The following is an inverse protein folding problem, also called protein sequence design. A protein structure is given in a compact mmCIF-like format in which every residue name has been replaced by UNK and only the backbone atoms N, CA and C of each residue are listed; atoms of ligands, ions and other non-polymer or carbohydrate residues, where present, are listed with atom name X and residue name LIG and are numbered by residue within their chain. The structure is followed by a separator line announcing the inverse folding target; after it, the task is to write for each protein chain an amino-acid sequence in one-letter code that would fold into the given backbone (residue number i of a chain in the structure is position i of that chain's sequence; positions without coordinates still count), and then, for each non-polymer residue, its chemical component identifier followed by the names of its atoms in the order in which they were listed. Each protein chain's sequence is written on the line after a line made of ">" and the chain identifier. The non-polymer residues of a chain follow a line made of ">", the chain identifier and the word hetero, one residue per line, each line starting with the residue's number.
data_IF_995064757048
#
_entry.id   IF_995064757048
#
_cell.length_a   1.000
_cell.length_b   1.000
_cell.length_c   1.000
_cell.angle_alpha   90.00
_cell.angle_beta   90.00
_cell.angle_gamma   90.00
#
_symmetry.space_group_name_H-M   'P 1'
#
loop_
_entity.id
_entity.type
_entity.pdbx_description
1 polymer ?
#
# COMPACT_ATOMS: atom_id res chain seq x y z
N UNK A 1 78.46 -37.36 48.46
CA UNK A 1 79.23 -37.54 47.66
C UNK A 1 77.67 -38.44 46.31
N UNK A 2 78.09 -37.55 45.31
CA UNK A 2 77.52 -38.28 43.71
C UNK A 2 75.73 -37.67 43.92
N UNK A 3 75.46 -36.93 42.84
CA UNK A 3 75.47 -36.29 42.04
C UNK A 3 73.91 -37.34 41.40
N UNK A 4 73.20 -36.30 41.28
CA UNK A 4 72.30 -36.06 39.65
C UNK A 4 71.01 -37.19 39.56
N UNK A 5 69.90 -37.34 39.09
CA UNK A 5 69.23 -36.51 38.21
C UNK A 5 67.72 -36.63 38.52
N UNK A 6 67.11 -35.51 37.69
CA UNK A 6 65.54 -35.04 37.54
C UNK A 6 65.65 -35.83 36.48
N UNK A 7 64.11 -36.08 36.16
CA UNK A 7 63.19 -36.45 34.87
C UNK A 7 62.14 -35.41 34.96
N UNK A 8 61.81 -35.13 33.67
CA UNK A 8 61.04 -33.64 33.62
C UNK A 8 59.58 -35.12 33.17
N UNK A 9 58.49 -34.39 33.17
CA UNK A 9 56.62 -34.57 32.87
C UNK A 9 56.17 -35.37 31.55
N UNK A 10 55.19 -35.82 32.32
CA UNK A 10 54.49 -36.38 31.41
C UNK A 10 52.84 -36.81 31.99
N UNK A 11 52.02 -35.24 31.80
CA UNK A 11 50.64 -34.96 32.01
C UNK A 11 49.95 -35.31 30.50
N UNK A 12 48.93 -36.48 30.91
CA UNK A 12 48.12 -36.91 30.19
C UNK A 12 46.94 -36.11 29.48
N UNK A 13 47.40 -35.68 28.27
CA UNK A 13 45.95 -34.23 28.00
C UNK A 13 44.52 -35.69 27.67
N UNK A 14 43.34 -35.49 28.16
CA UNK A 14 42.20 -35.74 27.88
C UNK A 14 41.65 -34.92 26.80
N UNK A 15 41.16 -35.54 25.55
CA UNK A 15 40.82 -34.89 24.61
C UNK A 15 39.33 -34.78 24.79
N UNK A 16 38.78 -34.34 25.33
CA UNK A 16 37.12 -34.06 24.88
C UNK A 16 37.01 -33.55 23.93
N UNK A 17 36.08 -34.60 23.14
CA UNK A 17 35.87 -34.59 21.63
C UNK A 17 34.12 -33.50 21.80
N UNK A 18 34.52 -32.21 21.88
CA UNK A 18 32.86 -31.45 21.70
C UNK A 18 32.21 -31.74 20.39
N UNK A 19 31.24 -32.98 20.14
CA UNK A 19 30.23 -33.04 19.12
C UNK A 19 29.48 -31.49 18.97
N UNK A 20 30.20 -30.96 17.77
CA UNK A 20 29.53 -29.68 17.32
C UNK A 20 28.44 -30.26 16.71
N UNK A 21 26.98 -30.00 17.24
CA UNK A 21 25.86 -30.58 16.67
C UNK A 21 25.61 -29.24 15.37
N UNK A 22 25.10 -29.71 14.11
CA UNK A 22 25.11 -28.30 12.93
C UNK A 22 23.96 -27.72 13.97
N UNK A 23 23.80 -26.29 13.92
CA UNK A 23 23.03 -25.55 14.19
C UNK A 23 21.59 -25.49 13.12
N UNK A 24 20.29 -25.04 12.95
CA UNK A 24 19.45 -24.87 12.23
C UNK A 24 20.05 -23.49 10.94
N UNK A 25 20.68 -24.57 10.13
CA UNK A 25 20.83 -23.60 8.71
C UNK A 25 20.13 -22.18 8.41
N UNK A 26 20.77 -21.36 8.68
CA UNK A 26 19.82 -20.07 7.80
C UNK A 26 19.65 -20.41 6.41
N UNK A 27 18.33 -20.45 5.89
CA UNK A 27 18.65 -20.07 4.50
C UNK A 27 18.92 -19.08 4.18
N UNK A 28 20.13 -19.41 3.10
CA UNK A 28 20.06 -17.78 2.21
C UNK A 28 19.16 -17.59 1.03
N UNK A 29 18.38 -16.27 1.10
CA UNK A 29 17.52 -16.31 0.41
C UNK A 29 17.46 -16.34 -1.09
N UNK A 30 16.88 -16.86 -1.15
CA UNK A 30 16.94 -17.71 -3.07
C UNK A 30 16.44 -16.46 -3.71
N UNK A 31 17.79 -15.60 -4.10
CA UNK A 31 17.82 -15.07 -5.51
C UNK A 31 17.70 -16.08 -7.01
N UNK A 32 16.79 -15.59 -7.99
CA UNK A 32 17.04 -16.21 -8.61
C UNK A 32 17.92 -16.06 -9.79
N UNK A 33 19.09 -17.11 -9.66
CA UNK A 33 20.32 -16.66 -10.67
C UNK A 33 19.84 -17.36 -12.09
N UNK A 34 18.89 -17.29 -12.31
CA UNK A 34 18.10 -18.21 -13.48
C UNK A 34 19.58 -17.12 -14.93
N UNK A 35 20.05 -17.41 -16.10
CA UNK A 35 20.54 -17.04 -17.03
C UNK A 35 19.59 -15.81 -17.72
N UNK A 36 18.18 -15.80 -17.14
CA UNK A 36 17.77 -14.66 -17.82
C UNK A 36 17.37 -13.03 -17.24
N UNK A 37 18.63 -12.96 -16.30
CA UNK A 37 18.27 -12.03 -15.10
C UNK A 37 19.80 -11.37 -15.44
N UNK A 38 19.66 -9.58 -15.62
CA UNK A 38 20.75 -8.87 -15.26
C UNK A 38 20.71 -8.05 -13.83
N UNK A 39 21.30 -9.18 -13.12
CA UNK A 39 21.28 -8.32 -11.69
C UNK A 39 21.82 -6.98 -11.35
N UNK A 40 22.66 -6.57 -12.32
CA UNK A 40 23.34 -5.12 -12.57
C UNK A 40 22.82 -4.24 -13.06
N UNK A 41 21.40 -4.44 -13.63
CA UNK A 41 20.55 -3.31 -14.29
C UNK A 41 19.78 -2.41 -12.84
N UNK A 42 19.89 -1.60 -13.70
CA UNK A 42 19.13 -0.27 -12.19
C UNK A 42 18.18 -0.69 -11.98
N UNK A 43 17.81 -0.46 -10.51
CA UNK A 43 16.47 -0.39 -9.71
C UNK A 43 15.78 0.93 -9.20
N UNK A 44 14.59 0.72 -8.98
CA UNK A 44 14.09 1.73 -8.15
C UNK A 44 14.70 1.85 -7.11
N UNK A 45 14.81 3.37 -6.19
CA UNK A 45 14.56 3.45 -4.85
C UNK A 45 14.32 2.54 -4.22
N UNK A 46 13.05 2.60 -3.98
CA UNK A 46 12.06 1.11 -3.62
C UNK A 46 12.62 0.12 -3.42
N UNK A 47 12.75 -0.78 -4.59
CA UNK A 47 13.32 -2.04 -4.95
C UNK A 47 14.65 -2.40 -4.28
N UNK A 48 15.74 -1.04 -3.81
CA UNK A 48 16.92 -1.08 -3.04
C UNK A 48 16.40 -1.64 -1.94
N UNK A 49 15.58 -1.43 -1.19
CA UNK A 49 15.10 -1.71 -0.06
C UNK A 49 15.20 -3.23 0.29
N UNK A 50 15.31 -4.20 -0.26
CA UNK A 50 14.68 -5.80 -0.77
C UNK A 50 16.22 -5.97 -0.26
N UNK A 51 16.92 -5.47 -0.31
CA UNK A 51 18.55 -6.47 -0.01
C UNK A 51 18.93 -5.37 1.28
N UNK A 52 17.89 -4.73 2.06
CA UNK A 52 18.47 -4.27 3.49
C UNK A 52 19.22 -4.71 4.18
N UNK A 53 20.27 -4.71 4.69
CA UNK A 53 20.88 -5.94 5.83
C UNK A 53 20.18 -6.11 6.79
N UNK A 54 20.06 -7.55 7.57
CA UNK A 54 19.82 -7.98 9.10
C UNK A 54 20.47 -6.67 10.05
N UNK A 55 19.55 -6.12 11.08
CA UNK A 55 20.73 -6.46 12.33
C UNK A 55 20.82 -6.84 12.56
N UNK A 56 22.25 -6.82 13.44
CA UNK A 56 23.20 -7.52 14.02
C UNK A 56 21.91 -8.54 15.12
N UNK A 57 21.97 -9.91 14.56
CA UNK A 57 20.74 -10.61 15.20
C UNK A 57 19.95 -10.80 14.93
N UNK A 58 19.18 -9.80 13.75
CA UNK A 58 18.33 -10.23 13.13
C UNK A 58 17.94 -10.87 11.91
N UNK A 59 16.57 -10.89 11.33
CA UNK A 59 16.49 -11.27 10.16
C UNK A 59 16.57 -10.06 8.79
N UNK A 60 16.70 -10.27 7.32
CA UNK A 60 16.62 -9.70 6.72
C UNK A 60 14.86 -9.37 6.64
N UNK A 61 14.10 -8.43 7.09
CA UNK A 61 13.32 -7.89 7.33
C UNK A 61 12.31 -8.98 6.11
N UNK A 62 12.69 -7.94 4.45
CA UNK A 62 11.64 -7.94 3.41
C UNK A 62 11.77 -9.73 3.07
N UNK A 63 12.90 -10.38 3.04
CA UNK A 63 12.63 -11.72 2.55
C UNK A 63 11.56 -12.33 3.67
N UNK A 64 12.12 -12.33 4.83
CA UNK A 64 11.56 -12.89 6.30
C UNK A 64 9.79 -12.58 6.26
N UNK A 65 9.77 -11.61 5.99
CA UNK A 65 8.60 -11.16 5.28
C UNK A 65 7.52 -11.96 4.83
N UNK A 66 8.42 -12.04 3.44
CA UNK A 66 7.91 -13.11 2.23
C UNK A 66 7.46 -14.79 2.80
N UNK A 67 8.86 -15.28 3.27
CA UNK A 67 8.61 -16.49 3.94
C UNK A 67 6.89 -16.54 4.79
N UNK A 68 7.27 -15.39 5.89
CA UNK A 68 6.72 -16.05 7.16
C UNK A 68 4.97 -15.46 6.33
N UNK A 69 5.06 -15.14 5.65
CA UNK A 69 3.74 -14.92 5.08
C UNK A 69 2.80 -15.79 3.83
N UNK A 70 4.31 -17.13 3.30
CA UNK A 70 3.71 -18.16 2.26
C UNK A 70 3.72 -17.48 1.37
N UNK A 71 4.59 -16.37 0.70
CA UNK A 71 4.37 -16.38 -0.17
C UNK A 71 5.63 -16.48 -1.76
N UNK A 72 6.29 -17.36 -0.75
CA UNK A 72 7.97 -17.14 -1.34
C UNK A 72 7.73 -18.05 -2.62
N UNK A 73 6.52 -19.45 -2.49
CA UNK A 73 5.96 -20.23 -4.39
C UNK A 73 5.82 -19.21 -4.88
N UNK A 74 5.13 -18.29 -4.72
CA UNK A 74 3.86 -17.23 -5.58
C UNK A 74 5.31 -16.38 -6.15
N UNK A 75 6.36 -15.44 -5.74
CA UNK A 75 7.38 -15.08 -5.72
C UNK A 75 8.42 -15.90 -7.16
N UNK A 76 8.39 -17.16 -6.51
CA UNK A 76 9.77 -18.10 -7.53
C UNK A 76 9.04 -18.88 -8.69
N UNK A 77 7.33 -19.22 -8.77
CA UNK A 77 6.69 -19.02 -9.65
C UNK A 77 7.08 -18.16 -10.82
N UNK A 78 6.58 -16.67 -10.59
CA UNK A 78 6.72 -15.70 -11.65
C UNK A 78 7.76 -15.31 -12.30
N UNK A 79 9.00 -15.17 -11.90
CA UNK A 79 10.30 -15.38 -11.73
C UNK A 79 10.98 -16.59 -12.62
N UNK A 80 10.27 -17.41 -11.86
CA UNK A 80 10.84 -18.83 -13.17
C UNK A 80 10.14 -18.70 -14.82
N UNK A 81 8.71 -18.51 -14.47
CA UNK A 81 7.73 -18.22 -15.79
C UNK A 81 8.16 -17.47 -16.68
N UNK A 82 8.62 -15.97 -16.30
CA UNK A 82 9.31 -15.08 -16.96
C UNK A 82 10.88 -15.44 -17.80
N UNK A 83 12.00 -16.27 -17.71
CA UNK A 83 12.73 -16.66 -18.81
C UNK A 83 12.36 -17.96 -19.44
N UNK A 84 10.93 -18.37 -19.63
CA UNK A 84 10.47 -19.25 -20.37
C UNK A 84 9.25 -18.53 -21.36
N UNK A 85 9.41 -17.15 -21.54
CA UNK A 85 8.68 -16.35 -22.07
C UNK A 85 8.92 -16.37 -23.22
N UNK A 86 8.41 -16.05 -24.31
CA UNK A 86 9.19 -16.00 -25.91
C UNK A 86 8.63 -14.72 -26.68
N UNK A 87 7.42 -13.75 -26.15
CA UNK A 87 7.14 -12.63 -26.99
C UNK A 87 6.92 -11.56 -25.53
N UNK A 88 6.88 -10.48 -26.19
CA UNK A 88 5.90 -9.43 -25.69
C UNK A 88 4.30 -9.35 -24.97
N UNK A 89 3.57 -10.15 -25.82
CA UNK A 89 2.57 -10.48 -25.43
C UNK A 89 2.29 -12.05 -24.48
N UNK A 90 3.03 -12.79 -24.54
CA UNK A 90 2.68 -13.46 -23.79
C UNK A 90 3.24 -13.33 -22.72
N UNK A 91 4.20 -12.12 -22.25
CA UNK A 91 4.56 -11.48 -21.04
C UNK A 91 3.75 -10.58 -20.31
N UNK A 92 3.12 -10.15 -21.14
CA UNK A 92 2.12 -9.41 -20.89
C UNK A 92 0.66 -10.27 -20.12
N UNK A 93 0.54 -11.22 -21.00
CA UNK A 93 -1.01 -11.96 -20.11
C UNK A 93 -0.40 -12.81 -18.92
N UNK A 94 1.11 -13.41 -18.95
CA UNK A 94 1.27 -14.38 -17.74
C UNK A 94 1.48 -12.94 -16.65
N UNK A 95 1.86 -11.72 -16.68
CA UNK A 95 1.75 -10.91 -15.59
C UNK A 95 0.56 -10.37 -15.30
N UNK A 96 -0.32 -10.35 -16.25
CA UNK A 96 -1.60 -9.88 -15.75
C UNK A 96 -1.92 -11.37 -15.02
N UNK A 97 -1.72 -12.67 -15.00
CA UNK A 97 -2.67 -13.07 -14.48
C UNK A 97 -1.93 -14.00 -13.07
N UNK A 98 -0.69 -13.55 -13.36
CA UNK A 98 0.22 -13.61 -11.82
C UNK A 98 0.11 -12.66 -11.06
N UNK A 99 -0.18 -11.45 -11.32
CA UNK A 99 -0.43 -10.17 -10.94
C UNK A 99 -1.81 -10.24 -10.20
N UNK A 100 -3.10 -10.93 -10.58
CA UNK A 100 -4.47 -11.27 -9.96
C UNK A 100 -4.77 -12.50 -9.28
N UNK A 101 -3.18 -13.52 -9.67
CA UNK A 101 -3.12 -14.42 -8.63
C UNK A 101 -2.66 -14.15 -7.22
N UNK A 102 -2.28 -13.08 -7.42
CA UNK A 102 -0.97 -12.64 -5.99
C UNK A 102 -2.18 -11.81 -5.33
N UNK A 103 -2.22 -10.99 -6.38
CA UNK A 103 -3.45 -10.66 -4.70
C UNK A 103 -4.78 -11.01 -4.36
N UNK A 104 -5.53 -11.65 -5.37
CA UNK A 104 -6.51 -12.65 -4.88
C UNK A 104 -5.95 -13.33 -3.69
N UNK A 105 -4.22 -14.45 -4.13
CA UNK A 105 -4.33 -14.96 -2.45
C UNK A 105 -3.59 -14.13 -1.79
N UNK A 106 -4.16 -12.81 -1.65
CA UNK A 106 -3.35 -11.62 -0.27
C UNK A 106 -5.05 -11.62 -0.09
N UNK A 107 -5.60 -11.36 -0.66
CA UNK A 107 -7.12 -11.35 -0.04
C UNK A 107 -7.86 -12.27 0.38
N UNK A 108 -7.48 -13.36 0.22
CA UNK A 108 -8.18 -14.99 0.39
C UNK A 108 -7.07 -15.50 1.63
N UNK A 109 -5.94 -14.78 1.82
CA UNK A 109 -5.17 -15.16 2.86
C UNK A 109 -5.98 -14.24 4.04
N UNK A 110 -6.15 -13.15 3.79
CA UNK A 110 -6.62 -11.68 4.34
C UNK A 110 -7.64 -11.89 5.20
N UNK A 111 -8.60 -12.67 4.52
CA UNK A 111 -9.68 -13.24 4.49
C UNK A 111 -10.03 -14.31 5.52
N UNK A 112 -9.05 -15.03 5.78
CA UNK A 112 -9.28 -16.51 6.33
C UNK A 112 -9.68 -17.60 5.23
N UNK A 113 -9.93 -17.22 4.27
CA UNK A 113 -10.21 -18.33 3.10
C UNK A 113 -8.95 -19.10 3.07
N UNK A 114 -8.03 -18.64 2.55
CA UNK A 114 -7.02 -19.35 2.56
C UNK A 114 -5.54 -19.26 4.43
N UNK A 115 -5.36 -20.54 4.44
CA UNK A 115 -4.24 -20.82 4.68
C UNK A 115 -2.80 -21.04 4.79
N UNK A 116 -2.14 -20.16 4.94
CA UNK A 116 -0.33 -19.62 4.52
C UNK A 116 -0.03 -19.06 5.22
N UNK A 117 1.17 -19.44 5.43
CA UNK A 117 2.49 -18.68 6.46
C UNK A 117 2.36 -18.86 7.51
N UNK A 118 2.98 -18.32 8.43
CA UNK A 118 3.08 -18.37 10.28
C UNK A 118 2.75 -17.00 11.06
N UNK A 119 2.67 -15.54 10.10
CA UNK A 119 1.89 -14.33 10.59
C UNK A 119 0.97 -14.48 10.38
N UNK A 120 0.06 -14.00 11.26
CA UNK A 120 -1.46 -13.60 10.92
C UNK A 120 -1.78 -12.59 9.80
N UNK A 121 -3.32 -13.13 9.36
CA UNK A 121 -3.80 -12.44 8.66
C UNK A 121 -4.37 -11.01 8.14
N UNK A 122 -3.99 -10.38 9.23
CA UNK A 122 -3.66 -8.54 8.71
C UNK A 122 -2.50 -8.15 8.51
N UNK A 123 -1.46 -9.16 8.18
CA UNK A 123 -0.67 -8.17 7.75
C UNK A 123 -0.08 -8.16 6.00
N UNK A 124 -0.55 -6.83 5.63
CA UNK A 124 -0.14 -6.37 4.16
C UNK A 124 1.07 -6.62 4.26
N UNK A 125 2.48 -6.60 5.05
CA UNK A 125 4.07 -6.80 4.23
C UNK A 125 4.01 -7.91 3.36
N UNK A 126 3.65 -9.10 3.03
CA UNK A 126 4.07 -10.21 2.38
C UNK A 126 3.25 -9.62 1.34
N UNK A 127 2.24 -9.27 1.09
CA UNK A 127 1.82 -9.01 -0.29
C UNK A 127 2.93 -7.72 -0.85
N UNK A 128 3.31 -6.73 -0.50
CA UNK A 128 4.13 -5.54 -0.61
C UNK A 128 5.38 -5.67 -1.22
N UNK A 129 5.87 -6.79 -0.46
CA UNK A 129 7.28 -7.05 -0.29
C UNK A 129 7.09 -8.12 -1.36
N UNK A 130 6.53 -8.96 -2.06
CA UNK A 130 6.02 -9.99 -2.81
C UNK A 130 6.42 -9.15 -4.51
N UNK A 131 5.50 -7.98 -4.56
CA UNK A 131 5.21 -7.62 -5.58
C UNK A 131 6.88 -6.60 -5.57
N UNK A 132 6.90 -5.96 -4.60
CA UNK A 132 8.54 -4.93 -4.96
C UNK A 132 9.94 -6.03 -5.58
N UNK A 133 10.00 -7.41 -5.01
CA UNK A 133 10.70 -8.00 -5.33
C UNK A 133 10.62 -8.69 -6.94
N UNK A 134 9.00 -8.92 -7.34
CA UNK A 134 8.80 -9.17 -8.64
C UNK A 134 8.84 -8.25 -9.70
N UNK A 135 8.53 -6.65 -9.33
CA UNK A 135 8.56 -5.71 -9.88
C UNK A 135 10.51 -5.51 -10.25
N UNK A 136 11.24 -5.71 -9.39
CA UNK A 136 12.57 -5.58 -9.64
C UNK A 136 13.32 -6.64 -10.32
N UNK A 137 12.72 -8.20 -10.53
CA UNK A 137 12.70 -9.02 -11.61
C UNK A 137 13.07 -8.29 -12.50
N UNK A 138 11.16 -8.02 -12.77
CA UNK A 138 10.61 -7.51 -14.08
C UNK A 138 11.85 -6.23 -14.52
N UNK A 139 12.07 -5.72 -14.12
CA UNK A 139 13.45 -4.62 -14.42
C UNK A 139 14.25 -4.93 -14.88
N UNK A 140 14.72 -6.25 -14.39
CA UNK A 140 15.92 -6.93 -14.52
C UNK A 140 15.98 -8.14 -15.20
N UNK A 141 15.20 -8.43 -16.14
CA UNK A 141 14.59 -9.50 -16.72
C UNK A 141 15.43 -8.99 -18.19
N UNK A 142 16.13 -10.32 -19.07
CA UNK A 142 16.67 -10.17 -20.04
C UNK A 142 16.11 -11.35 -21.27
N UNK A 143 14.54 -11.47 -21.60
CA UNK A 143 14.14 -12.06 -22.64
C UNK A 143 15.05 -12.63 -23.61
N UNK A 144 14.90 -13.20 -24.23
CA UNK A 144 15.30 -14.18 -25.06
C UNK A 144 15.13 -13.15 -26.82
N UNK A 145 13.94 -12.52 -26.65
CA UNK A 145 13.43 -11.68 -27.78
C UNK A 145 13.53 -10.08 -27.43
N UNK A 146 13.55 -9.36 -28.80
CA UNK A 146 13.87 -7.65 -28.34
C UNK A 146 12.74 -6.93 -27.24
N UNK A 147 13.15 -6.33 -26.26
CA UNK A 147 12.24 -5.68 -25.31
C UNK A 147 12.53 -4.34 -24.99
N UNK A 148 11.84 -3.47 -26.08
CA UNK A 148 12.07 -2.00 -26.04
C UNK A 148 11.57 -1.40 -24.41
N UNK A 149 12.67 -0.24 -24.11
CA UNK A 149 11.66 0.22 -22.75
C UNK A 149 10.81 0.68 -22.44
N UNK A 150 10.03 1.27 -23.35
CA UNK A 150 8.22 1.44 -23.18
C UNK A 150 7.60 0.32 -23.24
N UNK A 151 7.95 -1.00 -23.76
CA UNK A 151 7.37 -2.22 -23.58
C UNK A 151 7.61 -2.91 -22.49
N UNK A 152 8.66 -2.93 -21.72
CA UNK A 152 9.03 -2.87 -20.18
C UNK A 152 8.14 -2.21 -19.99
N UNK A 153 7.87 -1.05 -19.79
CA UNK A 153 7.32 -0.17 -18.36
C UNK A 153 5.84 -0.30 -18.94
N UNK A 154 5.25 -0.76 -20.28
CA UNK A 154 4.10 -1.00 -20.06
C UNK A 154 4.22 -2.37 -19.42
N UNK A 155 4.82 -3.22 -19.88
CA UNK A 155 4.58 -4.75 -18.73
C UNK A 155 5.01 -4.57 -17.09
N UNK A 156 5.32 -3.66 -17.01
CA UNK A 156 5.56 -3.15 -15.62
C UNK A 156 4.17 -2.78 -14.66
N UNK A 157 3.28 -1.80 -15.90
CA UNK A 157 2.23 -1.16 -15.33
C UNK A 157 0.93 -2.74 -15.88
N UNK A 158 0.96 -3.27 -16.38
CA UNK A 158 0.04 -4.54 -16.20
C UNK A 158 0.43 -5.13 -15.11
N UNK A 159 1.46 -5.80 -14.76
CA UNK A 159 1.80 -6.37 -13.26
C UNK A 159 1.18 -5.53 -12.18
N UNK A 160 1.80 -4.05 -11.92
CA UNK A 160 1.25 -3.84 -11.17
C UNK A 160 -0.30 -3.47 -10.97
N UNK A 161 -0.88 -3.02 -12.24
CA UNK A 161 -2.38 -2.70 -11.68
C UNK A 161 -2.81 -4.16 -11.27
N UNK A 162 -2.57 -5.53 -11.85
CA UNK A 162 -3.03 -6.66 -11.36
C UNK A 162 -2.68 -6.57 -9.83
N UNK A 163 -1.50 -7.17 -9.66
CA UNK A 163 -1.29 -7.17 -8.25
C UNK A 163 -1.41 -6.45 -6.51
N UNK A 164 -2.37 -5.11 -7.67
CA UNK A 164 -2.95 -4.02 -7.13
C UNK A 164 -4.62 -4.17 -6.48
N UNK A 165 -5.04 -5.14 -7.41
CA UNK A 165 -6.39 -5.38 -7.63
C UNK A 165 -7.02 -4.17 -8.64
N UNK A 166 -6.21 -3.42 -8.82
CA UNK A 166 -6.83 -2.29 -9.92
C UNK A 166 -7.65 -2.65 -11.11
N UNK A 167 -6.71 -3.82 -11.98
CA UNK A 167 -8.10 -4.04 -13.08
C UNK A 167 -8.64 -5.46 -12.57
N UNK A 168 -8.76 -5.70 -11.21
CA UNK A 168 -10.05 -6.57 -10.76
C UNK A 168 -11.12 -6.16 -10.32
N UNK A 169 -11.52 -5.07 -10.43
CA UNK A 169 -12.41 -4.08 -9.85
C UNK A 169 -13.78 -4.26 -10.43
N UNK A 170 -14.38 -5.46 -10.23
CA UNK A 170 -15.67 -5.71 -10.99
C UNK A 170 -17.10 -5.78 -9.76
N UNK A 171 -18.25 -4.69 -10.26
CA UNK A 171 -19.14 -5.42 -9.33
C UNK A 171 -20.37 -5.91 -10.43
N UNK A 172 -21.15 -6.76 -9.17
CA UNK A 172 -22.11 -7.13 -9.71
C UNK A 172 -23.49 -5.94 -11.04
N UNK A 173 -23.43 -6.36 -11.93
CA UNK A 173 -24.76 -5.66 -12.95
C UNK A 173 -25.91 -6.13 -12.90
N UNK A 174 -25.93 -7.09 -11.61
CA UNK A 174 -27.36 -7.67 -11.35
C UNK A 174 -27.69 -7.69 -10.17
N UNK A 175 -28.93 -7.40 -9.78
CA UNK A 175 -30.05 -7.28 -8.13
C UNK A 175 -30.34 -5.60 -7.70
N UNK A 176 -29.92 -5.25 -6.84
CA UNK A 176 -29.86 -4.16 -6.29
C UNK A 176 -28.90 -4.18 -5.46
N UNK A 177 -27.89 -4.22 -6.13
CA UNK A 177 -26.56 -3.71 -5.52
C UNK A 177 -26.32 -2.30 -5.49
N UNK A 178 -25.17 -2.04 -4.11
CA UNK A 178 -24.89 -0.72 -4.03
C UNK A 178 -23.37 -1.08 -4.11
N UNK A 179 -22.54 -0.09 -4.78
CA UNK A 179 -21.20 0.07 -5.13
C UNK A 179 -20.34 0.75 -4.29
N UNK A 180 -19.53 0.16 -3.97
CA UNK A 180 -18.75 1.01 -2.72
C UNK A 180 -17.04 0.61 -3.16
N UNK A 181 -16.42 1.76 -4.11
CA UNK A 181 -14.69 1.64 -4.30
C UNK A 181 -14.11 2.35 -3.17
N UNK A 182 -12.72 1.20 -2.88
CA UNK A 182 -12.15 2.18 -1.50
C UNK A 182 -10.75 1.67 -2.33
N UNK A 183 -9.62 2.81 -1.73
CA UNK A 183 -8.37 2.50 -1.82
C UNK A 183 -7.41 2.30 -0.82
N UNK A 184 -6.43 1.65 -0.21
CA UNK A 184 -5.31 1.28 0.69
C UNK A 184 -4.48 2.11 0.24
N UNK A 185 -3.21 1.81 1.10
CA UNK A 185 -1.70 2.57 0.27
C UNK A 185 -0.78 1.31 1.06
N UNK A 186 -0.07 0.96 -0.05
CA UNK A 186 0.98 0.58 0.46
C UNK A 186 2.03 0.75 1.88
N UNK A 187 2.62 -0.02 2.40
CA UNK A 187 3.91 0.66 3.54
C UNK A 187 4.83 1.49 2.75
N UNK A 188 4.93 2.24 3.75
CA UNK A 188 6.18 3.55 3.75
C UNK A 188 7.23 3.86 4.69
N UNK A 189 7.42 5.19 4.24
CA UNK A 189 8.31 5.37 5.49
C UNK A 189 9.60 4.51 5.74
N UNK A 190 10.40 3.43 5.26
CA UNK A 190 10.60 1.81 5.36
C UNK A 190 12.60 2.89 5.15
N UNK A 191 12.64 3.44 5.36
CA UNK A 191 14.34 4.28 5.56
C UNK A 191 14.06 4.62 6.63
N UNK A 192 13.32 4.87 7.81
CA UNK A 192 13.36 4.80 9.34
C UNK A 192 13.03 3.32 9.66
N UNK A 193 12.09 2.87 9.14
CA UNK A 193 11.28 1.29 10.16
C UNK A 193 11.12 0.35 8.54
N UNK A 194 12.14 -0.81 8.18
CA UNK A 194 11.91 -1.45 7.30
C UNK A 194 10.77 -2.29 7.88
N UNK A 195 10.48 -2.43 9.05
CA UNK A 195 9.32 -3.27 9.58
C UNK A 195 7.41 -2.87 9.38
N UNK A 196 8.27 -1.67 9.00
CA UNK A 196 6.30 -0.82 8.62
C UNK A 196 5.51 -1.38 7.59
N UNK A 197 4.61 -1.58 9.00
CA UNK A 197 3.13 -2.24 8.20
C UNK A 197 2.30 -0.56 7.50
N UNK A 198 1.41 -1.13 7.00
CA UNK A 198 0.07 0.01 6.52
C UNK A 198 -1.03 -0.36 6.58
N UNK A 199 -1.84 -0.19 7.85
CA UNK A 199 -3.10 -0.84 7.90
C UNK A 199 -4.31 -0.28 7.49
N UNK A 200 -4.00 0.50 5.98
CA UNK A 200 -4.93 1.35 5.04
C UNK A 200 -5.23 0.04 4.10
N UNK A 201 -3.66 -0.38 3.92
CA UNK A 201 -3.29 -1.26 2.77
C UNK A 201 -3.89 -3.14 3.43
N UNK A 202 -3.71 -2.86 4.40
CA UNK A 202 -4.00 -4.45 5.28
C UNK A 202 -5.98 -4.38 5.24
N UNK A 203 -6.45 -2.97 5.54
CA UNK A 203 -8.36 -3.03 5.32
C UNK A 203 -8.24 -3.17 3.89
N UNK A 204 -7.81 -2.79 3.01
CA UNK A 204 -8.14 -2.72 1.77
C UNK A 204 -8.54 -4.58 1.46
N UNK A 205 -7.30 -5.18 1.48
CA UNK A 205 -7.38 -6.66 1.72
C UNK A 205 -8.59 -7.39 2.25
N UNK A 206 -8.99 -6.95 3.39
CA UNK A 206 -10.07 -7.34 4.33
C UNK A 206 -11.24 -7.21 3.58
N UNK A 207 -11.55 -5.92 3.00
CA UNK A 207 -12.67 -5.23 2.22
C UNK A 207 -12.62 -5.73 0.58
N UNK A 208 -11.76 -5.51 0.05
CA UNK A 208 -11.67 -6.32 -1.42
C UNK A 208 -12.55 -7.73 -1.12
N UNK A 209 -14.12 -7.61 -2.33
CA UNK A 209 -14.92 -8.94 -2.51
C UNK A 209 -16.39 -8.86 -1.63
N UNK A 210 -15.92 -7.93 -0.50
CA UNK A 210 -16.87 -8.19 1.09
C UNK A 210 -18.15 -7.85 -0.12
N UNK A 211 -19.36 -8.53 1.14
CA UNK A 211 -20.53 -8.55 0.46
C UNK A 211 -21.82 -8.37 1.97
N UNK A 212 -22.51 -7.48 2.34
CA UNK A 212 -23.84 -7.51 3.09
C UNK A 212 -24.71 -7.05 2.93
N UNK A 213 -25.76 -7.55 3.77
CA UNK A 213 -27.23 -6.69 3.36
C UNK A 213 -27.26 -5.36 4.29
N UNK A 214 -28.08 -4.31 3.11
CA UNK A 214 -28.41 -3.07 3.98
C UNK A 214 -29.80 -2.95 3.49
N UNK A 215 -30.55 -2.96 4.21
CA UNK A 215 -32.27 -2.89 4.07
C UNK A 215 -32.63 -4.18 2.91
N UNK A 216 -32.82 -3.63 1.72
CA UNK A 216 -33.31 -4.05 0.07
C UNK A 216 -31.94 -4.72 -0.65
N UNK A 217 -31.14 -4.04 -0.51
CA UNK A 217 -29.88 -3.78 -0.90
C UNK A 217 -28.51 -4.75 -0.51
N UNK A 218 -27.82 -5.64 -1.79
CA UNK A 218 -26.74 -6.17 -1.56
C UNK A 218 -25.78 -4.72 -1.62
N UNK A 219 -24.85 -4.35 -0.53
CA UNK A 219 -23.29 -3.27 -0.15
C UNK A 219 -22.46 -4.30 -0.79
N UNK A 220 -21.94 -4.70 -2.29
CA UNK A 220 -20.39 -4.64 -2.71
C UNK A 220 -19.24 -3.40 -2.56
N UNK A 221 -18.44 -4.07 -1.76
CA UNK A 221 -17.03 -3.61 -1.89
C UNK A 221 -15.89 -4.37 -2.61
N UNK A 222 -15.28 -3.27 -3.37
CA UNK A 222 -14.27 -3.33 -4.29
C UNK A 222 -12.83 -2.27 -3.34
N UNK A 223 -11.89 -3.03 -3.36
CA UNK A 223 -10.58 -2.14 -2.71
C UNK A 223 -9.81 -2.50 -3.62
N UNK A 224 -8.55 -1.57 -3.31
CA UNK A 224 -7.14 -1.63 -4.36
C UNK A 224 -6.28 -1.26 -3.19
N UNK A 225 -4.85 -1.68 -3.68
CA UNK A 225 -4.05 -0.57 -3.07
C UNK A 225 -2.68 0.22 -3.51
N UNK A 226 -3.24 1.30 -3.66
CA UNK A 226 -2.66 2.78 -4.07
C UNK A 226 -0.59 2.51 -3.60
N UNK A 227 0.27 2.46 -4.71
CA UNK A 227 1.52 3.13 -4.59
C UNK A 227 1.54 4.13 -3.48
N UNK A 228 3.09 4.43 -2.46
CA UNK A 228 3.52 5.25 -1.80
C UNK A 228 4.12 6.02 -2.52
N UNK A 229 3.88 6.44 -3.99
CA UNK A 229 5.10 7.07 -5.04
C UNK A 229 4.46 8.21 -5.89
N UNK A 230 5.22 9.31 -6.03
CA UNK A 230 4.86 10.22 -6.47
C UNK A 230 4.12 10.43 -7.97
N UNK A 231 5.57 9.60 -8.70
CA UNK A 231 5.55 9.44 -9.99
C UNK A 231 4.50 8.46 -10.26
N UNK A 232 4.14 7.62 -9.59
CA UNK A 232 2.87 6.84 -9.61
C UNK A 232 1.52 7.34 -9.84
N UNK A 233 1.53 8.21 -9.19
CA UNK A 233 0.40 9.27 -9.24
C UNK A 233 -0.16 10.10 -10.29
N UNK A 234 1.56 10.14 -10.97
CA UNK A 234 1.71 11.44 -12.06
C UNK A 234 1.52 10.30 -13.37
N UNK A 235 1.99 9.05 -13.61
CA UNK A 235 1.44 8.38 -14.09
C UNK A 235 0.06 7.88 -14.04
N UNK A 236 -1.02 8.32 -13.26
CA UNK A 236 -2.51 8.58 -13.27
C UNK A 236 -3.13 7.17 -12.97
N UNK A 237 -2.41 6.66 -11.37
CA UNK A 237 -2.98 5.20 -10.84
C UNK A 237 -4.06 5.42 -9.94
N UNK A 238 -4.08 6.76 -9.69
CA UNK A 238 -5.51 7.55 -8.86
C UNK A 238 -6.73 7.55 -9.97
N UNK A 239 -6.52 8.35 -10.88
CA UNK A 239 -7.53 8.26 -11.73
C UNK A 239 -8.10 7.11 -12.34
N UNK A 240 -6.96 6.33 -13.13
CA UNK A 240 -7.12 4.60 -13.44
C UNK A 240 -7.27 4.30 -12.84
N UNK A 241 -8.03 4.23 -11.23
CA UNK A 241 -8.30 3.63 -9.96
C UNK A 241 -9.88 3.98 -10.08
N UNK A 242 -10.09 4.79 -9.96
CA UNK A 242 -11.23 5.48 -9.74
C UNK A 242 -12.51 5.80 -11.08
N UNK A 243 -12.01 6.66 -12.20
CA UNK A 243 -12.76 6.71 -13.81
C UNK A 243 -13.27 5.90 -14.09
N UNK A 244 -13.29 4.84 -13.97
CA UNK A 244 -13.72 3.93 -14.93
C UNK A 244 -14.92 3.83 -13.80
N UNK A 245 -14.88 3.64 -12.76
CA UNK A 245 -16.19 3.49 -12.07
C UNK A 245 -17.03 5.57 -11.70
N UNK A 246 -16.26 6.08 -11.83
CA UNK A 246 -17.10 7.43 -11.93
C UNK A 246 -17.86 8.00 -12.95
N UNK A 247 -17.43 7.16 -14.22
CA UNK A 247 -17.72 7.56 -15.95
C UNK A 247 -19.55 7.22 -15.61
N UNK A 248 -20.04 8.14 -16.02
CA UNK A 248 -21.88 8.56 -15.92
C UNK A 248 -22.07 7.26 -17.13
N UNK A 249 -23.15 6.37 -16.94
CA UNK A 249 -23.89 5.70 -17.61
C UNK A 249 -22.98 4.27 -17.76
N UNK A 250 -21.90 3.68 -16.86
CA UNK A 250 -21.15 2.90 -16.66
C UNK A 250 -21.78 1.82 -15.77
N UNK A 251 -21.56 0.51 -16.96
CA UNK A 251 -22.33 -0.95 -15.56
C UNK A 251 -21.57 -1.13 -14.20
N UNK A 252 -20.37 -0.15 -14.44
CA UNK A 252 -19.73 -0.57 -13.45
C UNK A 252 -19.40 0.65 -12.29
N UNK A 253 -20.06 1.33 -12.00
CA UNK A 253 -20.52 2.96 -12.09
C UNK A 253 -20.65 2.53 -10.44
N UNK A 254 -19.87 3.44 -9.68
CA UNK A 254 -19.74 3.09 -8.25
C UNK A 254 -20.95 4.09 -7.40
N UNK A 255 -21.26 3.92 -6.24
CA UNK A 255 -22.31 4.60 -5.22
C UNK A 255 -21.38 5.33 -4.39
N UNK A 256 -20.04 4.68 -3.99
CA UNK A 256 -19.62 5.55 -3.24
C UNK A 256 -18.11 5.33 -3.49
N UNK A 257 -17.37 5.99 -3.47
CA UNK A 257 -15.71 6.00 -3.51
C UNK A 257 -15.29 6.69 -2.13
N UNK A 258 -14.30 6.09 -1.56
CA UNK A 258 -13.06 5.95 -0.64
C UNK A 258 -11.89 5.78 -0.29
N UNK A 259 -11.34 6.97 -0.45
CA UNK A 259 -9.85 6.41 0.16
C UNK A 259 -9.30 6.64 1.00
N UNK A 260 -8.49 5.65 1.74
CA UNK A 260 -8.29 5.13 3.35
C UNK A 260 -6.79 5.46 2.99
N UNK A 261 -5.82 5.66 4.42
CA UNK A 261 -4.80 5.95 4.62
C UNK A 261 -4.72 5.85 6.24
N UNK A 262 -3.60 5.64 6.58
CA UNK A 262 -2.63 6.11 8.10
C UNK A 262 -2.65 7.32 8.09
N UNK A 263 -3.24 7.77 9.57
CA UNK A 263 -3.29 9.10 9.75
C UNK A 263 -2.64 9.18 11.31
N UNK A 264 -3.15 9.79 12.16
CA UNK A 264 -2.53 9.52 13.42
C UNK A 264 -2.98 8.67 14.94
N UNK A 265 -1.98 9.01 15.57
CA UNK A 265 -2.20 7.42 16.50
C UNK A 265 -3.52 7.88 17.71
N UNK A 266 -4.22 6.86 17.39
CA UNK A 266 -5.78 6.99 18.56
C UNK A 266 -6.63 7.63 17.99
N UNK A 267 -7.21 7.88 16.57
CA UNK A 267 -8.06 8.42 16.59
C UNK A 267 -8.53 7.96 14.60
N UNK A 268 -9.81 8.04 14.11
CA UNK A 268 -9.67 7.93 13.16
C UNK A 268 -10.73 9.19 12.48
N UNK A 269 -10.07 9.64 11.50
CA UNK A 269 -10.35 11.25 11.05
C UNK A 269 -11.25 10.91 9.84
N UNK A 270 -12.14 11.30 9.64
CA UNK A 270 -13.26 11.50 8.33
C UNK A 270 -12.71 13.31 7.86
N UNK A 271 -11.87 12.97 6.72
CA UNK A 271 -11.25 14.56 5.80
C UNK A 271 -12.63 15.19 5.61
N UNK A 272 -12.49 16.74 5.89
CA UNK A 272 -13.52 17.39 5.51
C UNK A 272 -12.95 18.04 3.92
N UNK A 273 -11.83 18.35 4.13
CA UNK A 273 -11.15 18.76 2.57
C UNK A 273 -10.12 18.59 2.72
N UNK A 274 -9.98 18.42 1.21
CA UNK A 274 -8.56 17.95 0.47
C UNK A 274 -8.40 19.35 -0.17
N UNK A 275 -6.98 19.33 -0.25
CA UNK A 275 -6.16 20.53 -0.84
C UNK A 275 -5.65 20.26 -2.16
N UNK A 276 -5.22 21.49 -3.16
CA UNK A 276 -4.67 21.07 -4.66
C UNK A 276 -3.02 21.24 -4.38
N UNK A 277 -2.49 20.59 -3.41
CA UNK A 277 -0.89 21.05 -3.13
C UNK A 277 -0.56 19.93 -2.65
N UNK A 278 0.98 19.56 -3.27
CA UNK A 278 1.72 18.72 -3.27
C UNK A 278 2.91 19.25 -2.24
N UNK A 279 3.05 18.58 -0.95
CA UNK A 279 4.21 19.05 0.15
C UNK A 279 5.75 18.84 -0.28
N UNK A 280 6.16 18.36 -1.33
CA UNK A 280 7.11 17.35 -1.02
C UNK A 280 8.23 16.48 -0.14
N UNK A 281 7.26 16.20 0.24
CA UNK A 281 8.25 14.99 1.33
C UNK A 281 8.61 13.88 0.64
N UNK A 282 9.70 13.06 0.94
CA UNK A 282 10.49 11.72 0.45
C UNK A 282 8.90 11.04 0.34
N UNK A 283 8.63 10.21 -0.63
CA UNK A 283 8.13 9.36 -0.71
C UNK A 283 8.94 7.69 -1.34
N UNK A 284 8.48 6.44 -1.44
CA UNK A 284 9.07 5.14 -1.81
C UNK A 284 10.25 5.08 -2.45
N UNK A 285 10.04 6.03 -3.77
CA UNK A 285 11.33 6.35 -4.50
C UNK A 285 12.14 7.49 -3.85
N UNK A 286 12.04 8.24 -2.76
CA UNK A 286 12.54 9.04 -2.52
C UNK A 286 12.53 10.67 -3.19
N UNK A 287 11.29 10.54 -4.06
CA UNK A 287 10.93 11.73 -4.77
C UNK A 287 10.36 12.25 -3.61
N UNK A 288 10.46 13.67 -4.20
CA UNK A 288 9.56 14.58 -3.47
C UNK A 288 9.84 16.26 -3.54
N UNK A 289 8.94 17.11 -4.67
CA UNK A 289 8.95 18.43 -5.14
C UNK A 289 7.81 19.24 -4.42
N UNK A 290 8.11 19.85 -3.72
CA UNK A 290 6.22 20.98 -3.54
C UNK A 290 5.86 21.58 -4.60
N UNK A 291 4.80 21.61 -5.28
CA UNK A 291 4.38 21.75 -6.35
C UNK A 291 2.54 21.96 -6.12
N UNK A 292 2.00 22.72 -7.21
CA UNK A 292 0.60 22.24 -7.31
C UNK A 292 0.15 20.61 -8.32
N UNK A 293 -0.60 19.81 -7.31
CA UNK A 293 -0.79 18.66 -7.46
C UNK A 293 -0.95 18.31 -9.43
N UNK A 294 -0.45 17.53 -9.96
CA UNK A 294 -0.08 18.04 -10.87
C UNK A 294 -1.64 17.03 -11.56
N UNK A 295 -1.37 17.61 -13.10
CA UNK A 295 -2.96 17.24 -14.02
C UNK A 295 -2.57 15.59 -14.64
N UNK A 296 -3.34 14.74 -14.53
CA UNK A 296 -3.03 13.32 -15.63
C UNK A 296 -4.34 13.37 -16.84
N UNK A 297 -3.37 13.94 -18.12
CA UNK A 297 -4.02 14.52 -19.21
C UNK A 297 -4.95 13.55 -19.81
N UNK A 298 -4.67 12.11 -19.74
CA UNK A 298 -5.69 11.05 -20.11
C UNK A 298 -7.06 11.37 -19.52
N UNK A 299 -7.40 11.56 -18.51
CA UNK A 299 -8.92 12.16 -17.53
C UNK A 299 -9.24 13.65 -17.52
N UNK A 300 -10.04 13.63 -17.77
CA UNK A 300 -11.02 15.25 -17.75
C UNK A 300 -10.56 15.87 -16.13
N UNK A 301 -10.92 17.29 -16.41
CA UNK A 301 -10.10 17.98 -15.45
C UNK A 301 -10.77 19.27 -15.24
N UNK A 302 -11.01 19.63 -14.03
CA UNK A 302 -12.19 20.85 -14.05
C UNK A 302 -11.45 21.95 -14.18
N UNK A 303 -12.34 22.79 -14.93
CA UNK A 303 -11.51 24.55 -15.21
C UNK A 303 -11.83 25.56 -14.43
N UNK A 304 -11.57 26.41 -13.61
CA UNK A 304 -10.77 26.37 -12.83
C UNK A 304 -10.66 24.77 -12.28
N UNK A 305 -9.03 24.12 -11.66
CA UNK A 305 -9.36 23.64 -10.67
C UNK A 305 -9.46 24.07 -9.64
N UNK A 306 -10.52 23.22 -8.24
CA UNK A 306 -10.44 23.76 -7.33
C UNK A 306 -9.09 24.03 -5.94
N UNK A 307 -9.30 24.63 -5.65
CA UNK A 307 -7.93 24.68 -4.26
C UNK A 307 -7.96 23.57 -3.08
N UNK A 308 -9.91 23.79 -2.67
CA UNK A 308 -10.13 22.48 -1.59
C UNK A 308 -11.43 22.16 -2.62
N UNK A 309 -11.11 21.00 -2.18
CA UNK A 309 -12.93 20.21 -2.49
C UNK A 309 -13.17 19.49 -1.07
N UNK A 310 -14.43 19.83 -0.60
CA UNK A 310 -14.86 19.37 0.43
C UNK A 310 -15.79 17.55 0.21
N UNK A 311 -15.48 17.07 1.15
CA UNK A 311 -15.46 15.66 1.17
C UNK A 311 -17.24 15.66 0.94
N UNK A 312 -18.01 14.50 -0.05
CA UNK A 312 -19.25 14.39 0.52
C UNK A 312 -19.75 13.26 0.89
N UNK A 313 -18.77 12.17 1.69
CA UNK A 313 -18.90 10.67 2.08
C UNK A 313 -20.04 11.49 3.26
N UNK A 314 -21.25 10.17 3.91
CA UNK A 314 -22.12 10.51 4.79
C UNK A 314 -21.53 10.24 6.15
N UNK A 315 -20.25 11.47 6.56
CA UNK A 315 -19.94 11.38 8.00
C UNK A 315 -20.07 11.28 8.99
N UNK A 316 -21.45 11.97 8.80
CA UNK A 316 -22.17 11.76 10.41
C UNK A 316 -22.06 10.82 10.34
N UNK A 317 -23.36 9.76 9.19
CA UNK A 317 -23.49 8.82 9.80
C UNK A 317 -22.41 7.63 10.49
N UNK A 318 -21.05 8.05 9.62
CA UNK A 318 -20.33 7.06 9.73
C UNK A 318 -19.67 7.43 11.68
N UNK A 319 -19.74 8.48 11.58
CA UNK A 319 -19.49 8.90 13.44
C UNK A 319 -20.78 8.17 14.09
N UNK A 320 -22.18 8.27 14.02
CA UNK A 320 -23.13 8.45 14.50
C UNK A 320 -23.05 6.66 14.75
N UNK A 321 -22.18 5.80 13.76
CA UNK A 321 -21.88 4.34 13.74
C UNK A 321 -21.44 3.57 15.20
N UNK A 322 -20.87 4.39 15.88
CA UNK A 322 -20.42 4.28 17.13
C UNK A 322 -19.28 3.24 17.12
N UNK A 323 -18.16 3.07 16.21
CA UNK A 323 -17.35 2.45 16.27
C UNK A 323 -15.95 2.62 17.20
N UNK A 324 -15.65 1.22 17.41
CA UNK A 324 -14.47 1.31 18.72
C UNK A 324 -13.48 0.35 17.87
N UNK A 325 -12.09 0.54 18.45
CA UNK A 325 -11.69 0.96 19.55
C UNK A 325 -11.60 3.03 19.83
N UNK A 326 -11.18 3.16 18.42
CA UNK A 326 -10.85 4.36 18.16
C UNK A 326 -12.05 5.72 18.12
N UNK A 327 -11.64 6.71 18.74
CA UNK A 327 -12.83 7.88 18.45
C UNK A 327 -12.92 8.11 17.14
N UNK A 328 -14.03 8.42 16.30
CA UNK A 328 -14.34 9.08 15.06
C UNK A 328 -14.71 10.28 15.00
N UNK A 329 -13.64 10.90 14.01
CA UNK A 329 -14.87 12.57 13.78
C UNK A 329 -14.38 13.00 12.55
N UNK A 330 -15.17 14.16 12.16
CA UNK A 330 -15.29 15.35 11.09
C UNK A 330 -13.59 16.17 11.47
N UNK A 331 -12.59 16.15 10.33
CA UNK A 331 -11.46 16.70 10.80
C UNK A 331 -11.79 17.81 9.83
N UNK A 332 -12.06 19.35 10.24
CA UNK A 332 -12.15 20.28 9.65
C UNK A 332 -10.67 21.46 9.26
N UNK A 333 -9.93 20.96 9.43
CA UNK A 333 -8.44 21.55 9.44
C UNK A 333 -7.90 21.75 7.84
N UNK A 334 -7.77 22.96 7.75
CA UNK A 334 -6.88 23.06 6.14
C UNK A 334 -5.62 23.84 6.69
N UNK A 335 -4.83 24.13 5.61
CA UNK A 335 -3.46 24.83 6.05
C UNK A 335 -3.46 25.74 4.31
N UNK A 336 -3.46 26.82 4.35
CA UNK A 336 -3.64 27.86 3.20
C UNK A 336 -2.71 29.05 3.05
N UNK A 337 -2.33 29.37 1.83
CA UNK A 337 -1.61 30.85 1.52
C UNK A 337 -3.48 31.89 1.37
N UNK A 338 -3.22 32.92 1.45
CA UNK A 338 -4.19 33.84 0.84
C UNK A 338 -3.28 35.24 0.03
N UNK A 339 -3.77 35.82 0.13
CA UNK A 339 -3.43 36.92 -0.91
C UNK A 339 -2.39 36.75 -2.15
N UNK A 340 -2.46 35.61 -2.83
CA UNK A 340 -1.74 35.00 -3.81
C UNK A 340 0.11 34.96 -3.55
N UNK A 341 0.00 34.07 -1.91
CA UNK A 341 1.45 34.61 -1.65
C UNK A 341 2.17 32.61 -1.62
N UNK A 342 1.56 32.08 -2.13
CA UNK A 342 1.63 30.67 -2.64
C UNK A 342 3.32 30.74 -3.59
N UNK A 343 4.43 29.98 -2.77
CA UNK A 343 4.28 29.00 -1.91
C UNK A 343 5.10 29.33 -0.57
N UNK A 344 4.81 30.71 0.00
CA UNK A 344 6.02 31.27 1.11
C UNK A 344 4.92 30.76 2.36
N UNK A 345 6.75 29.44 2.88
CA UNK A 345 6.11 28.62 3.87
C UNK A 345 5.75 29.74 5.34
N UNK A 346 6.49 30.95 5.44
CA UNK A 346 6.28 31.52 6.39
C UNK A 346 4.88 32.42 6.21
N UNK A 347 4.59 32.44 5.41
CA UNK A 347 2.70 33.00 5.21
C UNK A 347 1.79 31.78 5.43
N UNK A 348 1.62 30.61 5.69
CA UNK A 348 0.70 29.85 5.73
C UNK A 348 0.09 29.92 6.87
N UNK A 349 -1.25 30.09 7.15
CA UNK A 349 -2.24 30.15 7.45
C UNK A 349 -3.25 28.91 7.94
N UNK A 350 -3.17 28.08 9.27
CA UNK A 350 -4.01 26.85 9.23
C UNK A 350 -5.39 27.15 10.38
N UNK A 351 -6.57 26.95 10.30
CA UNK A 351 -7.44 26.97 10.59
C UNK A 351 -8.25 25.92 10.53
N UNK A 352 -9.41 25.98 11.02
CA UNK A 352 -11.05 25.27 11.01
C UNK A 352 -12.13 25.25 10.70
N UNK A 353 -11.98 27.04 10.06
CA UNK A 353 -13.44 27.42 9.85
C UNK A 353 -13.55 27.38 7.95
N UNK A 354 -13.56 26.64 7.35
CA UNK A 354 -13.16 26.24 5.98
C UNK A 354 -12.47 27.34 5.38
N UNK A 355 -12.16 26.72 3.89
CA UNK A 355 -11.01 27.97 3.44
C UNK A 355 -11.63 29.28 3.04
N UNK A 356 -10.99 29.97 2.98
CA UNK A 356 -11.05 31.35 2.41
C UNK A 356 -11.31 31.75 1.22
N UNK A 357 -12.35 32.77 0.78
CA UNK A 357 -12.59 33.32 -0.63
C UNK A 357 -11.38 32.89 -1.28
N UNK A 358 -10.24 33.62 -0.98
CA UNK A 358 -9.10 33.71 -1.95
C UNK A 358 -8.04 32.72 -2.05
N UNK A 359 -8.36 31.92 -1.10
CA UNK A 359 -7.67 30.32 -0.39
C UNK A 359 -6.91 30.12 -1.62
N UNK A 360 -5.37 29.62 -1.52
CA UNK A 360 -4.51 28.78 -2.15
C UNK A 360 -4.05 27.45 -1.42
N UNK A 361 -4.27 26.57 -1.99
CA UNK A 361 -4.42 25.62 -0.39
C UNK A 361 -2.90 25.09 -0.41
N UNK A 362 -2.51 24.71 0.65
CA UNK A 362 -1.28 24.26 1.24
C UNK A 362 -1.39 22.98 2.25
N UNK A 363 -2.70 22.60 2.96
CA UNK A 363 -3.03 21.51 3.07
C UNK A 363 -4.41 20.98 3.25
N UNK A 364 -4.76 19.91 3.05
CA UNK A 364 -6.20 19.47 3.41
C UNK A 364 -6.11 18.71 5.05
N UNK A 365 -7.32 18.38 5.72
CA UNK A 365 -6.84 17.94 6.99
C UNK A 365 -5.99 16.60 6.87
N UNK A 366 -6.09 15.68 5.58
CA UNK A 366 -4.84 14.89 5.85
C UNK A 366 -3.66 15.35 5.51
N UNK A 367 -3.22 16.44 4.96
CA UNK A 367 -1.71 17.14 5.20
C UNK A 367 -1.80 17.69 3.99
N UNK A 368 -0.70 17.08 3.08
CA UNK A 368 -0.30 17.42 1.66
C UNK A 368 0.66 16.35 1.24
N UNK A 369 0.77 15.39 1.74
CA UNK A 369 1.35 14.30 1.14
C UNK A 369 0.29 13.60 0.55
N UNK A 370 0.44 12.34 -0.13
CA UNK A 370 -0.23 11.26 -1.00
C UNK A 370 -1.22 10.72 -0.58
N UNK A 371 -1.76 11.19 1.09
CA UNK A 371 -3.04 10.38 1.34
C UNK A 371 -3.83 11.89 0.92
N UNK A 372 -3.50 13.13 1.26
CA UNK A 372 -4.43 14.50 0.71
C UNK A 372 -4.03 14.43 -1.12
N UNK A 373 -3.67 14.00 -1.69
CA UNK A 373 -3.14 14.03 -2.94
C UNK A 373 -4.52 12.62 -3.50
N UNK A 374 -4.67 11.85 -3.12
CA UNK A 374 -5.08 10.60 -2.96
C UNK A 374 -7.01 11.17 -3.41
N UNK A 375 -7.12 11.89 -1.79
CA UNK A 375 -8.56 12.40 -2.03
C UNK A 375 -8.92 13.68 -2.87
N UNK A 376 -8.00 14.26 -3.10
CA UNK A 376 -8.22 15.68 -4.11
C UNK A 376 -8.62 15.20 -5.67
N UNK A 377 -7.70 14.07 -6.10
CA UNK A 377 -7.44 13.38 -7.31
C UNK A 377 -8.44 12.54 -7.99
N UNK A 378 -8.78 11.90 -6.84
CA UNK A 378 -10.09 11.18 -6.83
C UNK A 378 -11.38 11.88 -6.86
N UNK A 379 -11.79 13.20 -6.40
CA UNK A 379 -12.74 13.71 -6.40
C UNK A 379 -12.55 14.75 -7.05
N UNK A 380 -11.49 15.70 -7.29
CA UNK A 380 -11.04 16.08 -8.73
C UNK A 380 -11.55 15.55 -10.21
N UNK A 381 -11.59 14.17 -10.16
CA UNK A 381 -11.69 13.73 -10.97
C UNK A 381 -13.37 13.04 -11.25
N UNK A 382 -14.15 12.84 -10.09
CA UNK A 382 -16.03 12.98 -9.68
C UNK A 382 -16.35 14.11 -9.93
N UNK A 383 -15.39 15.22 -9.84
CA UNK A 383 -16.54 16.59 -10.27
C UNK A 383 -16.19 16.87 -11.45
N UNK A 384 -14.98 16.15 -12.46
CA UNK A 384 -14.67 16.66 -13.72
C UNK A 384 -16.17 15.72 -14.97
N UNK A 385 -15.94 14.43 -13.62
CA UNK A 385 -17.22 13.40 -15.08
C UNK A 385 -18.59 14.16 -14.45
N UNK A 386 -18.82 14.96 -13.52
CA UNK A 386 -20.38 15.08 -13.31
C UNK A 386 -20.90 14.46 -12.59
N UNK A 387 -19.80 13.71 -11.79
CA UNK A 387 -20.38 12.16 -10.47
C UNK A 387 -20.51 13.19 -9.32
N UNK A 388 -21.22 14.11 -8.98
CA UNK A 388 -21.68 14.74 -7.96
C UNK A 388 -22.32 14.08 -7.13
N UNK A 389 -23.09 13.08 -7.93
CA UNK A 389 -24.29 11.78 -6.74
C UNK A 389 -23.42 11.00 -6.04
N UNK A 390 -22.06 11.09 -6.57
CA UNK A 390 -21.56 9.90 -6.02
C UNK A 390 -20.74 10.34 -4.73
N UNK A 391 -21.10 10.37 -3.47
CA UNK A 391 -20.27 10.29 -2.28
C UNK A 391 -18.86 9.96 -1.85
N UNK A 392 -18.13 10.97 -2.51
CA UNK A 392 -16.53 10.79 -2.08
C UNK A 392 -15.72 11.64 -1.19
N UNK A 393 -14.64 10.96 -0.67
CA UNK A 393 -13.73 11.68 0.27
C UNK A 393 -12.11 10.87 0.46
N UNK A 394 -11.96 11.13 2.02
CA UNK A 394 -10.97 10.14 2.87
C UNK A 394 -11.72 10.38 4.34
N UNK A 395 -10.98 8.76 4.68
CA UNK A 395 -10.58 8.40 5.71
C UNK A 395 -9.67 8.09 6.15
N UNK A 396 -9.02 8.91 7.26
CA UNK A 396 -7.23 8.32 8.30
C UNK A 396 -7.79 7.60 9.06
N UNK A 397 -7.22 6.36 9.24
CA UNK A 397 -7.07 5.09 10.31
C UNK A 397 -5.87 5.48 11.35
N UNK A 398 -6.34 5.24 12.50
CA UNK A 398 -5.41 5.19 13.91
C UNK A 398 -3.90 4.34 13.12
N UNK A 399 -2.91 5.54 13.32
CA UNK A 399 -1.58 4.71 13.31
C UNK A 399 -1.15 3.44 14.38
N UNK A 400 -0.16 2.57 13.74
CA UNK A 400 -0.44 1.44 14.64
C UNK A 400 0.91 1.27 15.81
N UNK A 401 0.81 0.75 17.00
CA UNK A 401 2.13 0.71 17.36
C UNK A 401 3.00 -0.20 17.17
N UNK A 402 4.42 -0.65 17.50
CA UNK A 402 5.06 -1.53 16.85
C UNK A 402 5.81 -2.00 18.05
N UNK A 403 6.38 -3.19 17.37
CA UNK A 403 6.98 -4.04 18.52
C UNK A 403 8.52 -3.12 19.67
N UNK A 404 8.93 -2.64 20.65
CA UNK A 404 10.15 -2.45 21.49
C UNK A 404 11.45 -3.01 20.71
N UNK A 405 10.90 -4.32 20.53
CA UNK A 405 12.25 -4.95 20.49
C UNK A 405 12.89 -5.01 18.97
N UNK A 406 13.79 -4.17 18.43
CA UNK A 406 14.37 -4.02 16.73
C UNK A 406 14.50 -5.14 16.03
N UNK A 407 14.82 -6.53 16.40
CA UNK A 407 14.59 -7.53 15.99
C UNK A 407 13.16 -8.32 16.02
N UNK A 408 12.21 -7.92 16.89
CA UNK A 408 10.80 -8.31 16.43
C UNK A 408 10.40 -7.81 15.24
N UNK A 409 9.31 -8.92 14.30
CA UNK A 409 8.83 -8.75 12.96
C UNK A 409 7.20 -8.39 13.70
N UNK A 410 7.16 -8.73 14.59
CA UNK A 410 5.88 -9.04 15.36
C UNK A 410 5.92 -9.61 16.69
N UNK A 411 4.68 -8.77 17.43
CA UNK A 411 5.29 -9.53 18.79
C UNK A 411 2.84 -9.47 19.12
N UNK A 412 2.80 -9.79 19.72
CA UNK A 412 1.27 -9.82 20.55
C UNK A 412 0.62 -8.32 19.99
N UNK A 413 1.41 -7.51 20.79
CA UNK A 413 0.47 -6.56 21.06
C UNK A 413 0.01 -5.38 19.29
N UNK A 414 1.42 -5.58 18.90
CA UNK A 414 1.09 -5.16 17.35
C UNK A 414 0.54 -6.05 16.54
N UNK A 415 0.39 -7.19 16.48
CA UNK A 415 -1.01 -8.01 15.92
C UNK A 415 -2.60 -7.23 16.10
N UNK A 416 -2.55 -6.97 17.70
CA UNK A 416 -3.50 -7.07 18.11
C UNK A 416 -4.22 -5.62 18.05
N UNK A 417 -3.48 -4.51 18.18
CA UNK A 417 -4.08 -3.24 17.46
C UNK A 417 -3.95 -3.08 15.94
N UNK A 418 -3.27 -3.78 15.25
CA UNK A 418 -3.40 -4.39 13.83
C UNK A 418 -4.87 -4.74 13.47
N UNK A 419 -4.73 -5.65 14.21
CA UNK A 419 -6.47 -6.83 13.83
C UNK A 419 -7.70 -5.05 14.27
N UNK A 420 -7.28 -4.67 15.21
CA UNK A 420 -8.65 -3.91 16.08
C UNK A 420 -8.79 -2.23 15.01
N UNK A 421 -7.87 -2.07 14.59
CA UNK A 421 -7.85 -0.81 13.64
C UNK A 421 -8.02 -1.17 12.31
N UNK A 422 -7.78 -2.25 11.74
CA UNK A 422 -8.53 -2.68 10.61
C UNK A 422 -9.80 -2.62 10.81
N UNK A 423 -9.98 -4.09 11.92
CA UNK A 423 -11.68 -4.25 12.11
C UNK A 423 -12.73 -3.06 12.35
N UNK A 424 -12.46 -2.25 12.46
CA UNK A 424 -12.79 -0.80 13.01
C UNK A 424 -13.30 -0.18 12.01
N UNK A 425 -12.10 -0.16 10.75
CA UNK A 425 -11.76 0.42 9.78
C UNK A 425 -13.24 0.12 8.35
N UNK A 426 -13.16 -1.73 8.68
CA UNK A 426 -14.29 -2.22 7.90
C UNK A 426 -15.63 -1.71 8.68
N UNK A 427 -15.54 -1.62 9.91
CA UNK A 427 -16.97 -1.40 10.29
C UNK A 427 -17.21 0.17 9.75
N UNK A 428 -16.52 1.34 9.85
CA UNK A 428 -16.69 2.38 9.35
C UNK A 428 -17.26 2.32 7.39
N UNK A 429 -16.31 1.29 6.79
CA UNK A 429 -16.24 1.95 5.29
C UNK A 429 -18.34 0.81 5.35
N UNK A 430 -18.23 -0.21 5.87
CA UNK A 430 -19.50 -0.73 6.22
C UNK A 430 -21.03 0.42 6.86
N UNK A 431 -20.45 1.44 7.35
CA UNK A 431 -21.30 2.00 7.90
C UNK A 431 -21.67 3.24 6.45
N UNK A 432 -20.54 3.62 5.96
CA UNK A 432 -20.71 4.80 4.49
C UNK A 432 -21.55 3.79 3.70
N UNK A 433 -20.82 2.60 3.56
CA UNK A 433 -21.85 1.79 2.19
C UNK A 433 -23.24 1.46 2.38
N UNK A 434 -23.86 1.24 3.62
CA UNK A 434 -25.21 1.66 4.58
C UNK A 434 -26.03 2.34 4.38
N UNK A 435 -25.46 3.80 4.75
CA UNK A 435 -25.92 4.97 4.13
C UNK A 435 -26.20 5.31 3.11
N UNK A 436 -25.53 4.92 1.70
CA UNK A 436 -25.67 5.11 0.42
C UNK A 436 -26.81 4.22 0.17
N UNK A 437 -27.00 2.71 0.98
CA UNK A 437 -27.75 1.65 0.62
C UNK A 437 -28.96 2.13 -0.28
#
# INVERSE_FOLDING_TARGET
>A
MSMRKTPWLGATAIAASLVLLPGPAVARPVQPTGPCYDRTAPTTYEETRIDTPALPGGAQVPHTLVELGGFTGLVQRLSNDLCGVRSVREADKLLQTRGDELWRTAVDRAQGKRWMGSIERYDDRPLYWSRLILTRDLRQWTPRFALSPDARASLLKTFEYASRGISSTDFSTSGKVTRVLVSGFDPYQLNGEIRRSNPSGASALQLDGQQYQAGDRTVQIQAVSLPVTWSGFDLGYVEDTFGPHLTRGGKQRADLIMTISQGLRGQMAIEQWAGAWRGGNPDNNNEGTPELVPQVTNWPQPTPNPEFIETTLPYQRMIDAGTTPWPVALNPRICEWTGNTRPDPALVSCHNNGPSADAQAQAGGGGNYLSNESMYRSNRLRTALGATDVPGGHLHISALVYPQNPLAIIDGPFAADRAQTIEQTIALVKAAGAAVA
#
